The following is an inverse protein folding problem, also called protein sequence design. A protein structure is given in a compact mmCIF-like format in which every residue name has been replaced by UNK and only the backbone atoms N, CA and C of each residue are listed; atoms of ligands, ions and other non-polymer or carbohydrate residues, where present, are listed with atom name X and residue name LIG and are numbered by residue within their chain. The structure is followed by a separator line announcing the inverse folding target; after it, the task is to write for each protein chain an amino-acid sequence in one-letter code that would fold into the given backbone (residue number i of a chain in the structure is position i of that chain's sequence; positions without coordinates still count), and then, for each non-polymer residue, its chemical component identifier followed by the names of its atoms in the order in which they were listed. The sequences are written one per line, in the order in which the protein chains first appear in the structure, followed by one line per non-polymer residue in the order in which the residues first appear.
data_IF_577453520447
#
_entry.id   IF_577453520447
#
_cell.length_a   1.000
_cell.length_b   1.000
_cell.length_c   1.000
_cell.angle_alpha   90.00
_cell.angle_beta   90.00
_cell.angle_gamma   90.00
#
_symmetry.space_group_name_H-M   'P 1'
#
loop_
_entity.id
_entity.type
_entity.pdbx_description
1 polymer ?
#
# COMPACT_ATOMS: atom_id res chain seq x y z
N UNK A 1 -11.67 -5.69 53.56
CA UNK A 1 -10.60 -6.19 52.40
C UNK A 1 -11.25 -6.37 51.21
N UNK A 2 -11.14 -5.00 50.38
CA UNK A 2 -11.67 -5.42 49.41
C UNK A 2 -11.02 -5.21 47.75
N UNK A 3 -10.66 -6.28 47.61
CA UNK A 3 -10.12 -6.61 46.31
C UNK A 3 -9.82 -5.79 44.82
N UNK A 4 -9.50 -4.79 44.28
CA UNK A 4 -10.15 -4.24 43.24
C UNK A 4 -9.43 -5.14 41.94
N UNK A 5 -10.28 -5.63 41.52
CA UNK A 5 -9.77 -6.44 40.06
C UNK A 5 -9.73 -5.08 39.19
N UNK A 6 -8.64 -4.84 38.38
CA UNK A 6 -8.32 -3.96 37.59
C UNK A 6 -8.54 -4.94 36.28
N UNK A 7 -9.79 -4.26 35.71
CA UNK A 7 -10.24 -4.49 34.11
C UNK A 7 -8.92 -4.29 32.98
N UNK A 8 -8.03 -4.93 32.64
CA UNK A 8 -7.05 -4.22 31.78
C UNK A 8 -8.41 -4.31 30.71
N UNK A 9 -8.41 -2.91 30.08
CA UNK A 9 -8.93 -3.36 28.83
C UNK A 9 -7.88 -3.00 27.65
N UNK A 10 -7.73 -4.63 26.92
CA UNK A 10 -6.86 -4.51 26.09
C UNK A 10 -7.36 -3.73 24.67
N UNK A 11 -6.49 -2.04 24.26
CA UNK A 11 -6.94 -1.36 23.12
C UNK A 11 -6.48 -2.39 21.83
N UNK A 12 -7.32 -3.30 21.45
CA UNK A 12 -6.97 -3.45 20.19
C UNK A 12 -6.62 -2.65 18.80
N UNK A 13 -5.90 -2.46 19.07
CA UNK A 13 -5.12 -1.59 17.33
C UNK A 13 -6.03 -2.26 16.46
N UNK A 14 -6.41 -0.94 15.92
CA UNK A 14 -7.08 -1.42 14.69
C UNK A 14 -6.10 -1.83 13.52
N UNK A 15 -6.08 -2.70 13.37
CA UNK A 15 -4.39 -3.49 12.18
C UNK A 15 -5.19 -2.51 10.89
N UNK A 16 -4.29 -2.03 10.19
CA UNK A 16 -4.94 -1.24 9.04
C UNK A 16 -4.79 -2.23 8.53
N UNK A 17 -5.50 -1.54 7.59
CA UNK A 17 -6.70 -2.35 6.43
C UNK A 17 -5.53 -3.33 5.85
N UNK A 18 -5.46 -5.04 6.26
CA UNK A 18 -4.33 -6.01 5.34
C UNK A 18 -5.32 -5.99 3.87
N UNK A 19 -4.49 -6.46 2.75
CA UNK A 19 -4.97 -6.63 1.51
C UNK A 19 -5.86 -7.74 1.56
N UNK A 20 -6.86 -7.43 0.49
CA UNK A 20 -7.92 -8.27 0.57
C UNK A 20 -7.45 -9.56 -0.24
N UNK A 21 -7.16 -10.79 -0.06
CA UNK A 21 -6.70 -11.91 -1.35
C UNK A 21 -7.90 -12.03 -1.42
N UNK A 22 -7.78 -12.51 -3.29
CA UNK A 22 -8.84 -13.17 -4.01
C UNK A 22 -8.78 -14.89 -3.72
N UNK A 23 -9.94 -15.73 -3.87
CA UNK A 23 -10.10 -17.13 -3.56
C UNK A 23 -8.69 -18.10 -4.13
N UNK A 24 -7.91 -18.48 -2.96
CA UNK A 24 -7.20 -19.49 -4.22
C UNK A 24 -5.36 -18.68 -4.50
N UNK A 25 -5.48 -17.22 -4.02
CA UNK A 25 -4.55 -16.94 -4.23
C UNK A 25 -3.92 -16.34 -2.56
N UNK A 26 -2.23 -17.28 -2.95
CA UNK A 26 -1.30 -16.75 -2.00
C UNK A 26 -0.43 -15.86 -1.94
N UNK A 27 -0.03 -14.81 -1.06
CA UNK A 27 0.80 -14.27 -1.21
C UNK A 27 2.34 -14.51 0.23
N UNK A 28 3.27 -14.55 -0.48
CA UNK A 28 4.55 -14.51 0.38
C UNK A 28 4.38 -13.90 1.63
N UNK A 29 4.22 -14.32 3.26
CA UNK A 29 4.09 -13.75 4.42
C UNK A 29 4.92 -12.51 4.42
N UNK A 30 6.15 -12.19 4.40
CA UNK A 30 6.79 -10.64 3.96
C UNK A 30 6.35 -9.67 3.32
N UNK A 31 6.29 -10.24 2.03
CA UNK A 31 5.18 -9.11 0.69
C UNK A 31 3.94 -8.90 1.88
N UNK A 32 3.25 -9.26 2.11
CA UNK A 32 2.39 -9.05 2.70
C UNK A 32 2.18 -8.04 4.01
N UNK A 33 3.46 -8.53 5.14
CA UNK A 33 3.59 -7.70 5.83
C UNK A 33 4.45 -6.18 5.82
N UNK A 34 4.95 -6.49 4.38
CA UNK A 34 5.15 -5.10 3.74
C UNK A 34 4.36 -4.11 3.01
N UNK A 35 3.20 -4.74 2.84
CA UNK A 35 2.18 -4.36 2.39
C UNK A 35 1.16 -3.29 3.60
N UNK A 36 1.21 -4.11 4.42
CA UNK A 36 1.04 -3.75 5.91
C UNK A 36 1.47 -2.31 6.52
N UNK A 37 2.97 -2.58 6.33
CA UNK A 37 3.97 -1.44 6.96
C UNK A 37 4.43 -0.68 6.04
N UNK A 38 3.86 -0.60 4.86
CA UNK A 38 4.08 0.61 3.69
C UNK A 38 2.40 1.34 3.81
N UNK A 39 1.14 0.59 4.27
CA UNK A 39 0.12 1.16 4.59
C UNK A 39 -0.07 2.30 5.32
N UNK A 40 0.47 1.37 6.71
CA UNK A 40 0.38 2.63 7.96
C UNK A 40 1.82 3.81 7.25
N UNK A 41 2.48 3.65 7.10
CA UNK A 41 3.37 4.62 6.18
C UNK A 41 2.81 5.96 5.54
N UNK A 42 2.47 5.34 5.34
CA UNK A 42 1.45 6.28 3.73
C UNK A 42 0.07 6.98 4.37
N UNK A 43 -0.39 5.96 5.37
CA UNK A 43 -0.96 7.14 6.65
C UNK A 43 -0.72 7.86 6.97
N UNK A 44 0.16 7.44 7.60
CA UNK A 44 0.66 8.71 8.71
C UNK A 44 1.35 9.48 8.24
N UNK A 45 1.81 10.02 6.56
CA UNK A 45 2.70 10.81 5.72
C UNK A 45 3.88 10.47 6.24
N UNK A 46 4.65 9.13 6.10
CA UNK A 46 5.73 8.78 7.25
C UNK A 46 6.97 8.25 6.11
N UNK A 47 7.41 9.36 5.77
CA UNK A 47 8.64 9.12 4.03
C UNK A 47 9.39 8.33 5.11
N UNK A 48 10.04 7.80 6.27
CA UNK A 48 10.99 7.07 6.31
C UNK A 48 10.68 5.35 6.43
N UNK A 49 8.97 5.68 6.64
CA UNK A 49 8.43 4.33 6.47
C UNK A 49 8.40 4.09 5.23
N UNK A 50 8.34 4.96 4.45
CA UNK A 50 7.85 3.97 3.32
C UNK A 50 9.07 4.12 2.26
N UNK A 51 10.44 4.36 2.84
CA UNK A 51 11.67 4.32 2.10
C UNK A 51 12.26 2.92 2.89
N UNK A 52 11.89 2.67 3.59
CA UNK A 52 11.84 0.97 4.40
C UNK A 52 11.63 -0.04 3.79
N UNK A 53 10.58 0.41 2.68
CA UNK A 53 9.19 -0.34 1.79
C UNK A 53 9.70 -0.69 0.69
N UNK A 54 9.96 0.90 -0.43
CA UNK A 54 10.22 0.95 -1.50
C UNK A 54 11.68 1.41 -1.38
N UNK A 55 11.91 0.22 -2.80
CA UNK A 55 13.80 0.61 -3.03
C UNK A 55 14.27 1.74 -3.24
N UNK A 56 15.60 1.84 -3.16
CA UNK A 56 16.11 3.24 -3.71
C UNK A 56 15.71 3.62 -5.52
N UNK A 57 15.72 2.44 -6.04
CA UNK A 57 15.43 2.84 -7.56
C UNK A 57 14.08 2.50 -7.64
N UNK A 58 13.33 2.74 -7.05
CA UNK A 58 11.58 2.58 -7.19
C UNK A 58 11.27 3.30 -8.12
N UNK A 59 10.27 3.05 -9.07
CA UNK A 59 9.70 3.51 -10.21
C UNK A 59 8.30 3.59 -10.34
N UNK A 60 7.82 4.49 -10.75
CA UNK A 60 6.01 4.21 -10.63
C UNK A 60 5.94 5.12 -12.12
N UNK A 61 4.75 4.21 -12.66
CA UNK A 61 3.61 5.20 -13.91
C UNK A 61 2.53 5.00 -12.98
N UNK A 62 2.60 6.41 -13.31
CA UNK A 62 1.16 7.01 -11.73
C UNK A 62 0.12 6.78 -13.10
N UNK A 63 -1.30 7.21 -12.23
CA UNK A 63 -2.30 7.06 -13.09
C UNK A 63 -2.69 8.61 -13.93
N UNK A 64 -1.71 9.47 -13.30
CA UNK A 64 -1.60 10.72 -14.66
C UNK A 64 -0.66 10.49 -15.38
N UNK A 65 -0.26 9.33 -16.11
CA UNK A 65 0.20 9.22 -17.11
C UNK A 65 2.31 9.28 -17.17
N UNK A 66 2.30 9.76 -15.82
CA UNK A 66 4.11 10.58 -15.46
C UNK A 66 4.84 9.10 -14.55
N UNK A 67 5.99 9.00 -15.00
CA UNK A 67 6.74 8.25 -14.51
C UNK A 67 7.84 9.13 -13.45
N UNK A 68 7.28 8.27 -12.00
CA UNK A 68 7.77 8.91 -10.98
C UNK A 68 8.74 8.21 -10.43
N UNK A 69 10.34 8.71 -8.91
CA UNK A 69 10.75 8.07 -8.45
C UNK A 69 9.96 7.92 -7.06
N UNK A 70 10.81 7.58 -6.25
CA UNK A 70 10.42 7.45 -4.99
C UNK A 70 10.63 8.47 -4.34
N UNK A 71 11.46 9.44 -4.29
CA UNK A 71 11.37 10.71 -3.85
C UNK A 71 9.99 11.36 -4.54
N UNK A 72 9.87 11.59 -5.58
CA UNK A 72 8.79 12.22 -6.33
C UNK A 72 7.17 11.97 -5.71
N UNK A 73 7.57 10.84 -5.37
CA UNK A 73 6.03 10.21 -4.88
C UNK A 73 5.95 10.61 -3.39
N UNK A 74 7.18 10.45 -2.87
CA UNK A 74 6.81 11.31 -1.22
C UNK A 74 7.10 12.58 -1.12
N UNK A 75 7.41 13.88 -2.22
CA UNK A 75 7.35 15.12 -2.01
C UNK A 75 5.82 15.13 -2.19
N UNK A 76 4.96 14.71 -3.30
CA UNK A 76 3.64 14.44 -3.68
C UNK A 76 2.79 14.42 -2.05
N UNK A 77 3.01 12.69 -1.85
CA UNK A 77 2.45 12.31 -0.41
C UNK A 77 2.81 13.92 0.95
N UNK A 78 3.70 14.35 1.00
CA UNK A 78 4.07 15.64 1.96
C UNK A 78 3.20 16.55 1.64
N UNK A 79 2.43 16.81 0.73
CA UNK A 79 1.85 18.09 -0.12
C UNK A 79 0.35 17.37 0.16
N UNK A 80 0.00 16.34 0.73
CA UNK A 80 -1.51 15.69 1.23
C UNK A 80 -2.52 15.70 -0.10
N UNK A 81 -1.78 15.48 -1.62
CA UNK A 81 -2.03 14.54 -2.59
C UNK A 81 -2.67 12.97 -2.79
N UNK A 82 -2.36 12.49 -1.55
CA UNK A 82 -2.06 10.99 -1.59
C UNK A 82 -3.10 10.52 -0.09
N UNK A 83 -4.01 11.74 0.11
CA UNK A 83 -5.15 11.18 0.87
C UNK A 83 -6.00 10.39 0.69
N UNK A 84 -6.40 9.63 1.17
CA UNK A 84 -7.71 8.74 0.50
C UNK A 84 -8.46 8.11 1.49
N UNK A 85 -9.72 7.92 1.66
CA UNK A 85 -11.04 7.90 2.05
C UNK A 85 -11.16 6.26 1.80
N UNK A 86 -11.63 5.35 2.71
CA UNK A 86 -12.29 4.20 2.54
C UNK A 86 -11.27 4.00 1.38
N UNK A 87 -10.00 3.38 1.63
CA UNK A 87 -9.22 2.78 1.20
C UNK A 87 -8.92 1.08 1.59
N UNK A 88 -9.12 0.54 0.22
CA UNK A 88 -8.82 -0.99 0.21
C UNK A 88 -8.24 -1.69 -1.00
N UNK A 89 -7.35 -2.33 -0.56
CA UNK A 89 -6.37 -3.23 -1.68
C UNK A 89 -7.03 -4.74 -1.91
N UNK A 90 -7.17 -4.69 -3.35
CA UNK A 90 -7.70 -6.02 -3.55
C UNK A 90 -6.51 -6.77 -4.48
N UNK A 91 -5.67 -8.11 -3.88
CA UNK A 91 -5.11 -8.54 -4.84
C UNK A 91 -5.65 -10.14 -5.35
N UNK A 92 -5.09 -9.86 -7.15
CA UNK A 92 -6.14 -10.92 -7.74
C UNK A 92 -4.88 -11.77 -8.08
N UNK A 93 -3.65 -11.20 -8.03
CA UNK A 93 -2.91 -12.47 -8.75
C UNK A 93 -1.71 -12.13 -8.71
N UNK A 94 -1.13 -13.29 -7.62
CA UNK A 94 0.83 -13.38 -6.98
C UNK A 94 1.46 -14.48 -7.86
N UNK A 95 2.58 -13.94 -8.48
CA UNK A 95 3.32 -14.79 -9.33
C UNK A 95 4.70 -14.82 -8.82
N UNK A 96 5.17 -15.78 -8.27
CA UNK A 96 6.04 -15.96 -7.32
C UNK A 96 7.80 -16.44 -8.53
N UNK A 97 8.36 -15.82 -8.08
CA UNK A 97 9.98 -16.15 -8.90
C UNK A 97 10.70 -15.88 -7.56
N UNK A 98 12.31 -16.96 -7.70
CA UNK A 98 13.37 -17.13 -6.93
C UNK A 98 13.79 -15.42 -6.16
N UNK A 99 13.86 -14.43 -7.06
CA UNK A 99 14.22 -12.89 -6.82
C UNK A 99 13.40 -12.02 -6.85
N UNK A 100 12.08 -12.30 -7.31
CA UNK A 100 11.24 -11.34 -7.59
C UNK A 100 9.74 -11.95 -7.57
N UNK A 101 8.73 -11.04 -7.30
CA UNK A 101 7.51 -11.54 -6.99
C UNK A 101 6.23 -10.26 -8.05
N UNK A 102 5.76 -10.69 -8.72
CA UNK A 102 5.17 -9.96 -9.34
C UNK A 102 3.24 -10.06 -8.64
N UNK A 103 2.63 -9.36 -8.34
CA UNK A 103 1.61 -8.82 -7.63
C UNK A 103 0.77 -7.77 -8.26
N UNK A 104 -0.54 -8.63 -8.84
CA UNK A 104 -1.50 -7.68 -9.24
C UNK A 104 -2.91 -7.33 -8.67
N UNK A 105 -3.84 -6.16 -8.67
CA UNK A 105 -4.84 -6.06 -8.18
C UNK A 105 -5.37 -4.82 -8.81
N UNK A 106 -6.40 -4.43 -7.60
CA UNK A 106 -6.76 -2.75 -7.55
C UNK A 106 -6.79 -2.72 -6.31
N UNK A 107 -6.81 -1.09 -6.14
CA UNK A 107 -7.34 -0.44 -5.31
C UNK A 107 -8.87 0.26 -5.62
N UNK A 108 -9.44 0.16 -3.91
CA UNK A 108 -10.63 1.42 -4.12
C UNK A 108 -10.39 2.04 -3.26
N UNK A 109 -10.73 3.39 -3.27
CA UNK A 109 -10.67 4.42 -2.64
C UNK A 109 -11.59 6.00 -2.82
N UNK A 110 -11.45 7.13 -2.14
CA UNK A 110 -12.03 8.13 -2.68
C UNK A 110 -11.16 8.93 -2.07
N UNK A 111 -10.21 9.96 -3.19
CA UNK A 111 -9.31 10.75 -3.20
C UNK A 111 -10.00 11.87 -2.40
N UNK A 112 -8.75 12.12 -1.77
CA UNK A 112 -9.30 13.91 -1.07
C UNK A 112 -8.66 14.52 -2.10
N UNK A 113 -8.04 15.09 -2.77
CA UNK A 113 -7.62 15.86 -3.74
C UNK A 113 -7.19 15.33 -4.78
N UNK A 114 -7.04 16.29 -5.87
CA UNK A 114 -6.58 15.43 -7.45
C UNK A 114 -7.59 14.75 -8.17
N UNK A 115 -7.38 14.13 -9.25
CA UNK A 115 -8.39 13.30 -10.17
C UNK A 115 -9.26 11.98 -9.19
N UNK A 116 -10.61 12.76 -9.73
CA UNK A 116 -11.31 11.36 -8.78
C UNK A 116 -11.86 11.86 -7.35
N UNK A 117 -11.28 13.11 -7.49
CA UNK A 117 -11.55 13.70 -5.43
C UNK A 117 -13.10 13.66 -5.35
N UNK A 118 -13.60 13.13 -3.98
CA UNK A 118 -15.00 12.83 -3.84
C UNK A 118 -15.56 12.16 -4.42
N UNK A 119 -15.10 11.49 -5.02
CA UNK A 119 -15.84 9.99 -6.13
C UNK A 119 -14.92 9.02 -5.70
N UNK A 120 -16.03 7.73 -5.70
CA UNK A 120 -15.09 6.63 -5.41
C UNK A 120 -14.48 6.26 -6.51
N UNK A 121 -13.08 5.54 -6.47
CA UNK A 121 -12.38 5.19 -7.81
C UNK A 121 -11.38 3.77 -7.71
N UNK A 122 -11.90 3.00 -8.67
CA UNK A 122 -10.87 1.62 -9.11
C UNK A 122 -9.18 2.03 -9.65
N UNK A 123 -8.87 1.62 -8.99
CA UNK A 123 -7.28 2.25 -9.52
C UNK A 123 -6.38 0.33 -9.65
N UNK A 124 -6.61 -0.29 -10.66
CA UNK A 124 -5.88 -1.30 -11.04
C UNK A 124 -4.56 -1.08 -11.10
N UNK A 125 -3.87 -2.09 -10.16
CA UNK A 125 -2.05 -1.92 -10.20
C UNK A 125 -1.57 -3.16 -10.62
N UNK A 126 -0.06 -3.04 -11.44
CA UNK A 126 0.60 -3.84 -11.09
C UNK A 126 2.29 -4.55 -10.13
N UNK A 127 2.55 -4.81 -9.08
CA UNK A 127 3.57 -3.83 -8.11
C UNK A 127 4.45 -5.43 -8.72
N UNK A 128 5.80 -4.63 -8.61
CA UNK A 128 7.01 -5.35 -8.87
C UNK A 128 7.89 -6.14 -7.37
N UNK A 129 7.78 -6.56 -7.09
CA UNK A 129 8.98 -6.62 -5.66
C UNK A 129 9.96 -7.44 -6.08
N UNK A 130 10.83 -7.18 -5.65
CA UNK A 130 12.69 -7.77 -5.60
C UNK A 130 12.92 -8.09 -4.43
N UNK A 131 13.58 -9.03 -4.31
CA UNK A 131 14.44 -9.17 -3.34
C UNK A 131 16.21 -8.60 -3.21
N UNK A 132 16.39 -8.16 -2.24
CA UNK A 132 16.93 -6.86 -1.98
C UNK A 132 18.02 -7.62 -0.73
N UNK A 133 19.39 -6.82 -0.06
CA UNK A 133 19.43 -7.39 1.07
C UNK A 133 18.81 -6.81 2.25
N UNK A 134 18.28 -5.88 2.34
CA UNK A 134 16.89 -5.47 3.27
C UNK A 134 15.96 -6.51 3.45
N UNK A 135 15.67 -7.38 2.35
CA UNK A 135 14.57 -8.26 2.10
C UNK A 135 13.95 -7.93 0.94
N UNK A 136 12.31 -8.13 1.22
CA UNK A 136 11.85 -7.60 -0.07
C UNK A 136 11.14 -6.34 -0.20
N UNK A 137 11.85 -5.44 -1.15
CA UNK A 137 11.28 -4.21 -1.52
C UNK A 137 10.30 -3.99 -2.98
N UNK A 138 9.55 -3.07 -2.71
CA UNK A 138 8.69 -2.69 -4.08
C UNK A 138 9.76 -1.79 -5.18
N UNK A 139 9.89 -2.12 -6.07
CA UNK A 139 11.04 -1.99 -7.21
C UNK A 139 10.29 -1.05 -8.67
N UNK A 140 8.96 -1.65 -8.66
CA UNK A 140 7.99 -0.67 -9.65
C UNK A 140 6.68 -1.04 -9.12
N UNK A 141 6.21 -0.11 -9.76
CA UNK A 141 4.72 0.02 -10.12
C UNK A 141 3.94 0.62 -11.12
N UNK A 142 3.50 -0.41 -11.36
CA UNK A 142 2.08 0.53 -12.89
C UNK A 142 0.56 0.64 -11.76
N UNK A 143 0.14 1.85 -12.24
CA UNK A 143 -1.47 2.12 -11.64
C UNK A 143 -1.97 3.03 -12.55
N UNK A 144 -3.51 2.80 -12.75
CA UNK A 144 -4.32 3.24 -13.62
C UNK A 144 -5.67 4.13 -12.73
N UNK A 145 -6.22 4.40 -13.61
CA UNK A 145 -7.72 4.83 -13.33
C UNK A 145 -8.58 4.08 -13.73
N UNK A 146 -9.12 3.22 -13.85
CA UNK A 146 -9.71 2.42 -14.30
C UNK A 146 -11.54 2.88 -14.37
N UNK A 147 -12.04 3.26 -13.00
CA UNK A 147 -13.22 3.57 -13.00
C UNK A 147 -13.51 4.73 -12.60
N UNK A 148 -14.25 5.53 -12.30
CA UNK A 148 -14.52 6.66 -11.12
C UNK A 148 -16.57 6.70 -11.30
N UNK A 149 -17.20 6.32 -10.09
CA UNK A 149 -18.36 6.51 -9.68
C UNK A 149 -18.55 7.30 -8.59
#
# INVERSE_FOLDING_TARGET
MFKNIGLAVALVAAIPSSAQLAPGVHMPPEIGLAYGRLGTAMMAHDAEGVRTVWADDFVVNSPNNTVLSREDVIAVMERDFLDYRNFRKHITFVGEKPEMTVVMGYDTMIPVKGPGAGKQVMRPFTDIWARRSAGWQLVARQATIAETR
#
